data_IF_064608787239
#
_entry.id   IF_064608787239
#
_cell.length_a   1.000
_cell.length_b   1.000
_cell.length_c   1.000
_cell.angle_alpha   90.00
_cell.angle_beta   90.00
_cell.angle_gamma   90.00
#
_symmetry.space_group_name_H-M   'P 1'
#
loop_
_entity.id
_entity.type
_entity.pdbx_description
1 polymer ?
#
# COMPACT_ATOMS: atom_id res chain seq x y z
N UNK A 1 9.37 -12.96 -0.66
CA UNK A 1 8.15 -12.70 -0.93
C UNK A 1 8.24 -11.93 -2.32
N UNK A 2 6.56 -11.92 -3.04
CA UNK A 2 6.20 -11.02 -4.42
C UNK A 2 5.14 -9.97 -3.81
N UNK A 3 5.57 -9.04 -4.13
CA UNK A 3 4.69 -7.64 -4.45
C UNK A 3 4.24 -7.27 -5.41
N UNK A 4 2.52 -6.77 -5.65
CA UNK A 4 1.99 -6.58 -6.38
C UNK A 4 2.03 -4.69 -6.03
N UNK A 5 2.27 -3.43 -7.08
CA UNK A 5 1.78 -2.24 -5.76
C UNK A 5 1.09 -1.74 -7.25
N UNK A 6 -0.39 -1.67 -6.74
CA UNK A 6 -1.64 -1.29 -7.66
C UNK A 6 -1.05 0.54 -7.84
N UNK A 7 -1.29 0.74 -9.22
CA UNK A 7 -0.32 2.00 -9.67
C UNK A 7 -1.54 2.41 -10.88
N UNK A 8 -2.62 3.33 -10.45
CA UNK A 8 -3.75 4.10 -11.02
C UNK A 8 -2.97 5.89 -10.75
N UNK A 9 -3.08 6.32 -11.99
CA UNK A 9 -2.47 7.63 -12.09
C UNK A 9 -2.82 8.91 -11.29
N UNK A 10 -1.77 9.30 -11.07
CA UNK A 10 -1.81 10.08 -9.97
C UNK A 10 -1.63 9.64 -8.53
N UNK A 11 -1.02 8.33 -8.46
CA UNK A 11 -0.81 7.97 -7.54
C UNK A 11 0.49 9.47 -6.24
N UNK A 12 0.43 9.10 -5.26
CA UNK A 12 1.21 9.97 -4.66
C UNK A 12 2.75 9.48 -4.80
N UNK A 13 3.38 10.17 -5.36
CA UNK A 13 4.73 9.93 -5.69
C UNK A 13 6.16 9.03 -4.42
N UNK A 14 5.83 10.24 -3.26
CA UNK A 14 6.41 9.71 -1.66
C UNK A 14 6.08 8.51 -1.08
N UNK A 15 4.58 8.07 -1.33
CA UNK A 15 3.78 6.62 -1.17
C UNK A 15 4.78 5.64 -1.82
N UNK A 16 4.74 5.70 -2.98
CA UNK A 16 4.78 4.43 -3.82
C UNK A 16 6.74 4.43 -4.06
N UNK A 17 7.02 5.88 -4.16
CA UNK A 17 8.64 5.56 -4.40
C UNK A 17 9.45 5.22 -3.14
N UNK A 18 9.07 5.75 -1.88
CA UNK A 18 9.83 5.68 -0.81
C UNK A 18 9.70 3.91 0.24
N UNK A 19 7.95 3.65 -0.39
CA UNK A 19 8.15 2.11 0.26
C UNK A 19 8.68 1.01 -0.63
N UNK A 20 8.29 0.92 -1.98
CA UNK A 20 8.80 0.15 -2.94
C UNK A 20 10.53 0.06 -2.42
N UNK A 21 11.46 1.76 -2.59
CA UNK A 21 12.85 1.34 -1.97
C UNK A 21 13.26 0.94 -1.07
N UNK A 22 12.14 0.79 0.12
CA UNK A 22 12.51 0.19 1.09
C UNK A 22 12.61 -1.39 1.35
N UNK A 23 11.31 -1.73 0.37
CA UNK A 23 10.98 -3.36 0.57
C UNK A 23 12.54 -3.36 -0.27
N UNK A 24 12.70 -3.10 -1.42
CA UNK A 24 13.95 -3.64 -2.04
C UNK A 24 15.18 -3.55 -1.72
N UNK A 25 15.18 -2.35 -0.95
CA UNK A 25 16.69 -2.84 -0.40
C UNK A 25 16.86 -2.99 1.05
N UNK A 26 15.50 -4.12 1.37
CA UNK A 26 15.71 -5.55 2.40
C UNK A 26 16.02 -6.57 1.48
N UNK A 27 16.10 -6.62 0.32
CA UNK A 27 16.10 -7.66 0.08
C UNK A 27 15.60 -9.18 0.06
N UNK A 28 13.87 -8.93 0.93
CA UNK A 28 13.27 -9.72 0.84
C UNK A 28 12.24 -10.23 -0.39
N UNK A 29 11.96 -9.49 -1.09
CA UNK A 29 11.22 -9.40 -1.96
C UNK A 29 11.51 -9.50 -3.49
N UNK A 30 11.48 -10.80 -3.87
CA UNK A 30 11.93 -11.01 -5.04
C UNK A 30 11.61 -11.17 -6.74
N UNK A 31 10.45 -10.43 -6.39
CA UNK A 31 9.66 -9.43 -7.47
C UNK A 31 8.48 -8.37 -6.91
N UNK A 32 9.04 -6.85 -7.14
CA UNK A 32 7.90 -5.86 -7.86
C UNK A 32 7.72 -5.64 -8.55
N UNK A 33 6.75 -5.91 -9.08
CA UNK A 33 5.79 -5.23 -10.08
C UNK A 33 4.96 -4.15 -9.99
N UNK A 34 4.39 -3.24 -10.78
CA UNK A 34 3.22 -2.40 -10.81
C UNK A 34 2.20 -2.31 -11.53
N UNK A 35 1.13 -2.88 -11.40
CA UNK A 35 -0.07 -3.22 -12.40
C UNK A 35 -0.96 -1.85 -12.04
N UNK A 36 -1.36 -1.65 -13.69
CA UNK A 36 -1.92 -0.18 -13.95
C UNK A 36 -3.40 -1.15 -14.50
N UNK A 37 -4.51 -0.85 -13.58
CA UNK A 37 -5.86 -1.08 -13.81
C UNK A 37 -6.62 -0.29 -15.43
N UNK A 38 -5.72 0.54 -15.88
CA UNK A 38 -6.10 1.40 -16.97
C UNK A 38 -5.37 1.41 -18.11
N UNK A 39 -4.67 -0.19 -17.71
CA UNK A 39 -3.90 -1.29 -19.28
C UNK A 39 -2.58 -0.16 -19.53
N UNK A 40 -2.33 0.74 -19.46
CA UNK A 40 -0.93 1.90 -19.75
C UNK A 40 0.30 1.09 -19.39
N UNK A 41 0.73 1.34 -20.03
CA UNK A 41 2.28 0.52 -20.04
C UNK A 41 3.25 1.92 -18.88
N UNK A 42 2.85 3.06 -19.07
CA UNK A 42 3.61 3.60 -17.45
C UNK A 42 2.54 4.42 -17.34
N UNK A 43 2.61 4.60 -16.10
CA UNK A 43 1.86 5.76 -14.96
C UNK A 43 2.47 6.55 -14.60
N UNK A 44 1.90 7.63 -14.04
CA UNK A 44 2.60 8.94 -13.84
C UNK A 44 2.27 9.20 -12.45
N UNK A 45 2.66 9.89 -11.72
CA UNK A 45 2.40 10.18 -10.19
C UNK A 45 2.02 11.69 -10.13
N UNK A 46 1.37 11.99 -8.61
CA UNK A 46 0.49 13.50 -8.52
C UNK A 46 1.16 14.03 -8.90
N UNK A 47 2.51 14.70 -8.66
CA UNK A 47 3.53 15.46 -8.75
C UNK A 47 4.55 15.60 -9.86
N UNK A 48 4.27 14.64 -10.87
CA UNK A 48 4.69 13.98 -12.09
C UNK A 48 6.55 13.88 -11.66
N UNK A 49 6.57 13.42 -10.62
CA UNK A 49 8.14 13.42 -10.15
C UNK A 49 8.58 12.07 -10.13
N UNK A 50 7.37 10.72 -10.31
CA UNK A 50 7.82 9.32 -10.61
C UNK A 50 7.25 9.20 -11.74
N UNK A 51 7.93 8.30 -12.82
CA UNK A 51 7.53 7.57 -14.25
C UNK A 51 7.33 6.45 -13.71
N UNK A 52 6.42 5.11 -13.74
CA UNK A 52 6.44 4.49 -13.32
C UNK A 52 6.05 3.33 -14.44
N UNK A 53 7.18 2.34 -15.05
CA UNK A 53 6.50 1.21 -15.94
C UNK A 53 5.28 0.08 -15.39
N UNK A 54 4.56 0.02 -15.91
CA UNK A 54 3.53 -1.00 -15.27
C UNK A 54 3.14 -2.15 -16.59
N UNK A 55 2.58 -3.26 -15.72
CA UNK A 55 2.05 -4.65 -16.03
C UNK A 55 0.58 -4.30 -16.46
N UNK A 56 0.37 -4.62 -17.18
CA UNK A 56 -1.67 -4.58 -17.79
C UNK A 56 -2.23 -5.94 -17.43
N UNK A 57 -1.74 -6.96 -16.54
CA UNK A 57 -2.40 -7.78 -15.93
C UNK A 57 -1.63 -8.54 -15.11
N UNK A 58 -2.18 -9.45 -14.11
CA UNK A 58 -1.61 -10.19 -13.15
C UNK A 58 -2.52 -11.46 -12.72
N UNK A 59 -1.03 -12.51 -12.46
CA UNK A 59 -2.46 -13.51 -11.25
C UNK A 59 -2.20 -13.51 -9.99
N UNK A 60 -3.01 -13.56 -8.96
CA UNK A 60 -3.15 -12.85 -7.89
C UNK A 60 -2.01 -14.56 -7.16
N UNK A 61 -2.09 -15.23 -7.77
CA UNK A 61 -1.55 -16.66 -7.33
C UNK A 61 -0.04 -16.71 -7.18
N UNK A 62 0.50 -15.13 -7.69
CA UNK A 62 1.94 -15.20 -8.10
C UNK A 62 2.90 -14.16 -7.52
N UNK A 63 1.61 -13.52 -6.40
CA UNK A 63 2.13 -12.50 -5.63
C UNK A 63 1.80 -13.36 -3.55
N UNK A 64 2.27 -12.97 -3.21
CA UNK A 64 2.41 -12.75 -1.61
C UNK A 64 1.58 -11.42 -0.78
N UNK A 65 1.71 -10.15 -1.44
CA UNK A 65 0.88 -9.43 -1.00
C UNK A 65 0.56 -7.87 -2.18
N UNK A 66 -0.29 -7.35 -2.18
CA UNK A 66 -0.92 -5.26 -3.06
C UNK A 66 -0.49 -4.69 -1.63
N UNK A 67 0.58 -3.86 -2.64
CA UNK A 67 0.54 -2.29 -2.01
C UNK A 67 -0.40 -1.27 -2.53
N UNK A 68 -1.62 -0.34 -1.60
CA UNK A 68 -2.29 0.51 -2.58
C UNK A 68 -2.00 2.08 -2.23
N UNK A 69 -0.99 2.49 -2.81
CA UNK A 69 -0.75 4.36 -2.76
C UNK A 69 -2.21 4.94 -2.63
N UNK A 70 -1.81 6.10 -2.03
CA UNK A 70 -2.71 7.06 -1.73
C UNK A 70 -2.66 7.81 -2.97
N UNK A 71 -2.87 9.68 -2.75
CA UNK A 71 -2.91 10.94 -3.59
C UNK A 71 -3.91 10.78 -3.97
N UNK A 72 -3.78 11.76 -5.44
CA UNK A 72 -5.05 11.71 -6.26
C UNK A 72 -5.76 10.15 -6.95
N UNK A 73 -4.84 9.23 -7.27
CA UNK A 73 -5.05 7.99 -7.01
C UNK A 73 -6.25 7.34 -6.44
N UNK A 74 -5.95 7.41 -4.93
CA UNK A 74 -7.14 7.09 -4.44
C UNK A 74 -8.55 7.69 -4.59
N UNK A 75 -8.57 8.97 -5.63
CA UNK A 75 -9.87 9.37 -5.46
C UNK A 75 -10.73 8.36 -6.94
N UNK A 76 -9.59 8.34 -7.85
CA UNK A 76 -9.66 7.49 -9.23
C UNK A 76 -10.06 6.43 -8.60
N UNK A 77 -9.42 5.55 -7.61
CA UNK A 77 -9.60 3.95 -7.25
C UNK A 77 -10.70 3.62 -6.85
N UNK A 78 -12.00 4.89 -5.92
CA UNK A 78 -13.41 5.19 -5.61
C UNK A 78 -14.47 4.55 -6.99
N UNK A 79 -13.75 4.55 -8.60
CA UNK A 79 -14.71 4.23 -9.40
C UNK A 79 -14.17 3.56 -10.19
N UNK A 80 -12.85 3.09 -9.85
CA UNK A 80 -12.01 1.62 -10.71
C UNK A 80 -12.55 0.69 -9.99
N UNK A 81 -13.37 -0.05 -10.88
CA UNK A 81 -13.95 -1.11 -10.78
C UNK A 81 -12.32 -2.34 -10.92
N UNK A 82 -12.09 -2.14 -12.01
CA UNK A 82 -10.61 -2.91 -12.53
C UNK A 82 -9.77 -2.94 -11.01
N UNK A 83 -9.52 -1.71 -10.27
CA UNK A 83 -8.50 -1.82 -9.15
C UNK A 83 -9.04 -2.18 -8.48
N UNK A 84 -10.34 -1.87 -7.78
CA UNK A 84 -10.95 -2.79 -6.62
C UNK A 84 -10.81 -3.94 -6.73
N UNK A 85 -11.40 -4.36 -7.76
CA UNK A 85 -11.58 -6.03 -7.79
C UNK A 85 -9.75 -6.89 -7.79
N UNK A 86 -9.01 -5.79 -8.24
CA UNK A 86 -7.87 -6.31 -8.51
C UNK A 86 -7.36 -6.57 -6.56
N UNK A 87 -7.84 -5.12 -5.70
CA UNK A 87 -7.44 -5.40 -4.28
C UNK A 87 -8.35 -6.68 -3.56
N UNK A 88 -9.10 -6.80 -4.13
CA UNK A 88 -10.52 -7.64 -3.46
C UNK A 88 -10.36 -8.92 -4.38
N UNK A 89 -9.28 -9.36 -5.01
CA UNK A 89 -8.81 -10.59 -5.42
C UNK A 89 -7.65 -11.37 -4.18
N UNK A 90 -6.79 -10.23 -3.45
CA UNK A 90 -6.30 -10.49 -2.51
C UNK A 90 -6.37 -10.72 -1.00
N UNK A 91 -7.68 -9.88 -0.81
CA UNK A 91 -8.36 -10.23 0.04
C UNK A 91 -9.38 -11.69 0.31
N UNK A 92 -10.01 -12.05 -1.08
CA UNK A 92 -10.50 -13.44 -1.42
C UNK A 92 -9.13 -14.38 -1.21
N UNK A 93 -8.60 -14.03 -1.59
CA UNK A 93 -7.01 -14.95 -1.58
C UNK A 93 -6.14 -15.58 -0.17
N UNK A 94 -6.75 -14.23 0.69
CA UNK A 94 -6.18 -14.36 2.06
C UNK A 94 -4.76 -13.90 2.10
N UNK A 95 -4.28 -13.17 1.40
CA UNK A 95 -3.27 -12.42 1.21
C UNK A 95 -2.73 -11.05 1.54
N UNK A 96 -1.87 -10.39 1.65
CA UNK A 96 -1.40 -9.30 2.58
C UNK A 96 -2.27 -8.18 1.53
N UNK A 97 -2.87 -7.37 2.41
CA UNK A 97 -2.96 -6.00 1.78
C UNK A 97 -2.19 -4.47 2.30
N UNK A 98 -1.94 -3.76 1.68
CA UNK A 98 -1.07 -2.96 2.48
C UNK A 98 -1.28 -1.66 1.33
N UNK A 99 -1.99 -0.58 2.42
CA UNK A 99 -2.53 0.55 2.53
C UNK A 99 -2.45 2.06 3.14
N UNK A 100 -2.08 3.14 2.04
CA UNK A 100 -1.63 4.44 2.93
C UNK A 100 -2.73 5.41 2.63
N UNK A 101 -2.75 6.61 3.12
CA UNK A 101 -3.31 8.06 2.82
C UNK A 101 -4.87 7.65 2.90
N UNK A 102 -5.54 8.13 1.43
CA UNK A 102 -6.65 7.62 1.22
C UNK A 102 -7.37 6.78 0.71
N UNK A 103 -6.10 5.87 0.27
CA UNK A 103 -6.48 4.66 0.08
C UNK A 103 -7.48 3.54 0.83
N UNK A 104 -7.02 3.37 1.95
CA UNK A 104 -8.11 2.64 2.89
C UNK A 104 -9.12 3.33 2.70
N UNK A 105 -9.26 4.61 3.10
CA UNK A 105 -10.77 5.07 2.98
C UNK A 105 -11.71 4.53 1.33
N UNK A 106 -10.96 4.71 0.15
CA UNK A 106 -11.96 4.20 -0.68
C UNK A 106 -11.80 2.60 -0.56
N UNK A 107 -10.71 1.87 0.05
CA UNK A 107 -11.08 0.50 -0.18
C UNK A 107 -12.77 0.18 0.80
N UNK A 108 -12.39 1.00 1.81
CA UNK A 108 -13.42 0.53 2.90
C UNK A 108 -14.58 1.66 2.49
N UNK A 109 -14.83 2.47 1.92
CA UNK A 109 -16.21 2.82 1.03
C UNK A 109 -16.69 1.89 0.01
N UNK A 110 -16.03 1.10 -1.25
CA UNK A 110 -16.12 0.51 -1.64
C UNK A 110 -16.72 -1.49 -0.96
N UNK A 111 -16.18 -1.34 0.51
CA UNK A 111 -16.75 -2.39 1.60
C UNK A 111 -15.22 -3.75 0.58
N UNK A 112 -14.45 -3.48 0.46
CA UNK A 112 -13.55 -4.12 0.28
C UNK A 112 -12.84 -5.12 1.19
N UNK A 113 -12.61 -3.60 2.46
CA UNK A 113 -12.43 -4.17 3.76
C UNK A 113 -13.54 -4.69 4.21
N UNK A 114 -13.45 -5.55 5.38
CA UNK A 114 -14.15 -6.25 6.32
C UNK A 114 -14.93 -5.23 7.23
N UNK A 115 -16.04 -5.43 7.22
CA UNK A 115 -16.64 -3.84 8.28
C UNK A 115 -16.45 -3.60 9.74
N UNK A 116 -15.50 -4.71 9.66
CA UNK A 116 -14.80 -4.85 11.49
C UNK A 116 -13.43 -4.72 11.64
N UNK A 117 -13.05 -4.26 9.93
CA UNK A 117 -11.64 -3.72 9.71
C UNK A 117 -11.10 -2.10 10.39
N UNK A 118 -10.67 -2.09 11.59
CA UNK A 118 -9.71 -0.87 11.32
C UNK A 118 -8.68 -0.61 11.27
N UNK A 119 -8.49 0.56 10.67
CA UNK A 119 -7.71 0.62 9.75
C UNK A 119 -7.20 2.30 10.00
N UNK A 120 -5.93 3.03 9.72
CA UNK A 120 -5.41 4.10 9.82
C UNK A 120 -5.48 5.19 7.96
N UNK A 121 -6.04 6.05 8.10
CA UNK A 121 -6.08 6.59 6.40
C UNK A 121 -5.69 8.22 7.13
N UNK A 122 -5.91 8.68 5.68
CA UNK A 122 -5.21 10.50 5.46
C UNK A 122 -6.70 10.93 6.24
N UNK A 123 -6.96 12.24 6.37
CA UNK A 123 -8.61 12.65 6.74
C UNK A 123 -8.00 14.06 6.59
N UNK A 124 -8.82 14.57 5.87
CA UNK A 124 -9.64 16.45 6.01
C UNK A 124 -9.68 17.04 7.50
N UNK A 125 -10.21 15.93 8.01
CA UNK A 125 -10.93 16.39 9.50
C UNK A 125 -12.76 16.18 9.30
N UNK A 126 -13.13 16.29 7.82
CA UNK A 126 -14.65 15.91 7.50
C UNK A 126 -14.76 14.80 7.79
N UNK A 127 -13.97 13.95 7.27
CA UNK A 127 -14.67 12.01 6.96
C UNK A 127 -14.89 11.19 8.44
N UNK A 128 -15.81 10.80 8.43
CA UNK A 128 -16.53 10.18 10.03
C UNK A 128 -16.66 9.00 9.33
N UNK A 129 -15.62 8.07 9.18
CA UNK A 129 -15.77 6.46 8.76
C UNK A 129 -15.77 5.48 10.29
N UNK A 130 -16.72 4.92 10.68
CA UNK A 130 -16.61 4.52 12.08
C UNK A 130 -15.53 3.42 12.28
N UNK A 131 -14.96 3.01 11.51
CA UNK A 131 -13.85 2.27 11.69
C UNK A 131 -12.05 2.55 11.48
N UNK A 132 -12.54 4.01 11.39
CA UNK A 132 -10.92 4.73 11.08
C UNK A 132 -10.76 5.23 12.11
N UNK A 133 -9.27 4.76 12.77
CA UNK A 133 -8.80 5.18 13.80
C UNK A 133 -7.46 6.67 13.75
N UNK A 134 -7.46 7.34 14.63
CA UNK A 134 -6.86 8.34 14.35
C UNK A 134 -5.25 8.67 15.15
N UNK A 135 -5.39 7.69 16.56
CA UNK A 135 -4.35 7.68 17.38
C UNK A 135 -2.94 7.53 17.12
N UNK A 136 -2.64 6.71 15.92
CA UNK A 136 -1.71 6.35 15.51
C UNK A 136 -1.35 6.26 14.05
N UNK A 137 -0.02 6.01 13.33
CA UNK A 137 0.40 6.67 11.71
C UNK A 137 0.38 5.66 11.33
N UNK A 138 0.49 4.13 11.71
CA UNK A 138 0.52 2.58 11.03
C UNK A 138 -0.42 1.53 11.80
N UNK A 139 -1.10 0.97 11.48
CA UNK A 139 -2.40 -0.32 11.97
C UNK A 139 -2.11 -1.45 11.12
N UNK A 140 -2.30 -2.72 12.16
CA UNK A 140 -2.07 -3.88 11.55
C UNK A 140 -3.60 -4.85 12.48
N UNK A 141 -4.53 -5.17 11.43
CA UNK A 141 -5.48 -6.01 11.55
C UNK A 141 -4.76 -7.46 10.80
N UNK A 142 -3.89 -8.18 11.84
CA UNK A 142 -3.45 -9.26 11.70
C UNK A 142 -4.60 -10.48 11.32
N UNK A 143 -5.59 -10.71 11.69
CA UNK A 143 -6.59 -11.65 11.64
C UNK A 143 -7.13 -11.47 9.74
N UNK A 144 -6.96 -10.25 9.18
CA UNK A 144 -8.01 -10.05 8.11
C UNK A 144 -6.26 -9.42 7.45
N UNK A 145 -5.19 -9.83 7.46
CA UNK A 145 -3.62 -9.56 7.02
C UNK A 145 -3.50 -8.45 6.05
N UNK A 146 -4.41 -7.14 6.97
CA UNK A 146 -4.66 -5.78 6.32
C UNK A 146 -3.88 -4.91 7.23
N UNK A 147 -2.55 -3.94 6.51
CA UNK A 147 -1.53 -3.04 7.23
C UNK A 147 -1.83 -1.61 6.36
N UNK A 148 -1.90 -0.73 7.20
CA UNK A 148 -2.55 0.82 7.11
C UNK A 148 -1.71 1.46 7.11
N UNK A 149 -1.73 2.81 6.67
CA UNK A 149 -0.45 3.72 7.02
C UNK A 149 -1.17 5.18 6.93
N UNK A 150 -1.05 6.18 7.28
CA UNK A 150 -1.58 7.45 7.44
C UNK A 150 -1.70 8.42 6.76
N UNK A 151 -0.44 8.70 6.13
CA UNK A 151 -0.60 9.77 5.13
C UNK A 151 1.23 9.84 4.61
N UNK A 152 1.62 10.16 3.11
CA UNK A 152 2.83 10.73 2.52
C UNK A 152 3.72 10.64 3.64
N UNK A 153 3.65 11.30 4.98
CA UNK A 153 4.57 11.89 5.69
C UNK A 153 5.18 10.35 6.53
N UNK A 154 4.55 9.36 6.71
CA UNK A 154 4.42 8.43 7.50
C UNK A 154 4.31 6.72 6.40
N UNK A 155 4.87 7.06 5.47
CA UNK A 155 5.58 6.45 4.44
C UNK A 155 6.61 5.18 4.62
N UNK A 156 7.78 6.20 5.17
CA UNK A 156 8.93 5.33 6.09
C UNK A 156 8.64 4.51 7.09
N UNK A 157 8.23 4.71 7.62
CA UNK A 157 7.57 4.22 8.98
C UNK A 157 6.28 3.03 8.48
N UNK A 158 5.61 3.34 7.30
CA UNK A 158 4.42 2.18 7.18
C UNK A 158 5.30 0.66 6.49
N UNK A 159 6.58 1.27 5.87
CA UNK A 159 7.49 0.55 5.08
C UNK A 159 8.31 -0.49 6.15
N UNK A 160 9.25 0.27 7.23
CA UNK A 160 9.25 -0.41 7.68
C UNK A 160 8.84 -1.27 8.94
N UNK A 161 7.61 -0.78 9.38
CA UNK A 161 6.40 -2.06 9.95
C UNK A 161 5.89 -2.91 8.98
N UNK A 162 5.57 -2.92 8.02
CA UNK A 162 5.21 -3.79 7.42
C UNK A 162 6.53 -5.29 6.72
N UNK A 163 7.44 -5.05 7.30
CA UNK A 163 8.81 -5.45 7.25
C UNK A 163 8.90 -6.12 8.41
N UNK A 164 8.68 -5.24 9.78
CA UNK A 164 8.18 -6.14 11.34
C UNK A 164 7.30 -7.05 11.55
N UNK A 165 6.10 -6.72 10.86
CA UNK A 165 5.21 -8.03 10.55
C UNK A 165 5.33 -9.03 9.73
N UNK A 166 5.88 -9.05 8.71
CA UNK A 166 6.36 -9.56 7.60
C UNK A 166 7.21 -10.68 7.81
N UNK A 167 8.47 -10.34 8.60
CA UNK A 167 9.47 -10.66 8.91
C UNK A 167 9.88 -11.09 10.68
N UNK A 168 10.23 -9.63 10.82
CA UNK A 168 10.87 -10.24 12.37
C UNK A 168 10.91 -8.38 12.70
N UNK A 169 10.72 -8.00 13.71
CA UNK A 169 11.23 -6.58 14.12
C UNK A 169 12.50 -6.42 13.95
N UNK A 170 13.53 -7.53 14.47
CA UNK A 170 14.76 -7.34 14.90
C UNK A 170 15.68 -7.18 13.31
N UNK A 171 14.98 -7.81 12.22
CA UNK A 171 15.40 -7.80 10.77
C UNK A 171 15.08 -5.87 10.49
N UNK A 172 14.16 -5.73 10.78
CA UNK A 172 13.45 -4.29 10.37
C UNK A 172 14.14 -3.28 11.36
N UNK A 173 14.30 -3.50 11.89
CA UNK A 173 15.42 -2.73 13.27
C UNK A 173 17.05 -2.17 12.56
N UNK A 174 17.60 -3.73 11.88
CA UNK A 174 19.05 -3.72 11.60
C UNK A 174 18.75 -2.67 9.83
N UNK A 175 18.18 -3.77 9.06
CA UNK A 175 18.03 -2.76 8.43
C UNK A 175 17.91 -1.17 8.02
N UNK A 176 17.07 -0.51 9.54
CA UNK A 176 16.82 0.73 9.58
C UNK A 176 18.43 1.24 10.08
N UNK A 177 18.75 0.63 10.68
CA UNK A 177 20.30 0.78 11.22
C UNK A 177 21.51 0.80 9.95
N UNK A 178 21.25 -0.03 9.23
CA UNK A 178 21.88 0.05 7.99
C UNK A 178 21.94 0.82 7.24
N UNK A 179 20.66 1.41 6.89
CA UNK A 179 20.35 2.83 5.93
C UNK A 179 20.55 4.26 6.42
N UNK A 180 20.42 4.10 7.77
CA UNK A 180 20.42 5.13 8.71
C UNK A 180 21.95 5.42 8.49
N UNK A 181 23.11 4.62 8.61
CA UNK A 181 24.56 4.54 8.80
C UNK A 181 24.95 4.63 10.20
N UNK A 182 23.76 4.26 11.15
CA UNK A 182 24.60 3.82 12.93
C UNK A 182 24.77 2.66 12.85
N UNK A 183 24.92 1.77 11.83
CA UNK A 183 24.93 0.38 11.97
C UNK A 183 26.41 -0.02 12.20
#
# INVERSE_FOLDING_TARGET
>A
MKLLVLTIKEFQDIELVSFASILTASGKFSKIDYYSPEEKDSVVGQFNVAHIKTIKSFNVNDYDAIYVPGGMGAIHLRTNQKGLAAVHEFVKANKWVIAICDSPNALSENKILNPEDKYISWSDGTMNHPNRIKDFNVQLNRSNKLITGRCSLTTLELAFYTLEVLFSKEFSEELRAKLTGVA
#
